data_IF_418745597462
#
_entry.id   IF_418745597462
#
_cell.length_a   1.000
_cell.length_b   1.000
_cell.length_c   1.000
_cell.angle_alpha   90.00
_cell.angle_beta   90.00
_cell.angle_gamma   90.00
#
_symmetry.space_group_name_H-M   'P 1'
#
loop_
_entity.id
_entity.type
_entity.pdbx_description
1 polymer ?
#
# COMPACT_ATOMS: atom_id res chain seq x y z
N UNK A 1 -6.38 6.70 26.00
CA UNK A 1 -7.13 5.62 25.04
C UNK A 1 -6.53 5.16 24.08
N UNK A 2 -5.87 4.61 23.30
CA UNK A 2 -4.90 4.93 22.13
C UNK A 2 -6.27 5.17 20.86
N UNK A 3 -5.66 5.97 20.16
CA UNK A 3 -6.44 6.76 18.75
C UNK A 3 -6.18 6.06 17.74
N UNK A 4 -6.94 5.65 16.65
CA UNK A 4 -6.34 5.02 15.56
C UNK A 4 -7.24 5.71 14.28
N UNK A 5 -6.44 5.65 13.47
CA UNK A 5 -7.22 6.22 11.89
C UNK A 5 -7.51 5.24 11.04
N UNK A 6 -8.17 5.00 10.60
CA UNK A 6 -8.32 4.37 8.90
C UNK A 6 -8.59 5.25 8.29
N UNK A 7 -7.56 4.77 7.44
CA UNK A 7 -7.52 5.77 5.64
C UNK A 7 -7.74 4.68 5.01
N UNK A 8 -8.81 5.19 3.81
CA UNK A 8 -9.32 4.63 2.72
C UNK A 8 -8.80 5.67 1.66
N UNK A 9 -8.60 5.23 1.06
CA UNK A 9 -8.74 5.72 -0.78
C UNK A 9 -9.67 4.97 -1.69
N UNK A 10 -9.98 6.00 -2.21
CA UNK A 10 -11.64 5.33 -3.18
C UNK A 10 -11.50 6.06 -4.31
N UNK A 11 -11.52 5.73 -5.42
CA UNK A 11 -12.15 6.44 -6.50
C UNK A 11 -13.43 5.24 -7.08
N UNK A 12 -14.02 5.95 -7.34
CA UNK A 12 -15.50 5.12 -8.30
C UNK A 12 -15.68 4.01 -7.51
N UNK A 13 -16.10 3.63 -6.32
CA UNK A 13 -16.16 2.44 -5.51
C UNK A 13 -17.07 2.84 -3.93
N UNK A 14 -17.74 4.02 -3.72
CA UNK A 14 -18.55 4.66 -2.86
C UNK A 14 -19.31 3.16 -2.13
N UNK A 15 -19.52 2.56 -2.93
CA UNK A 15 -20.86 1.01 -2.28
C UNK A 15 -19.73 0.55 -1.43
N UNK A 16 -18.75 0.16 -2.55
CA UNK A 16 -17.50 -0.64 -1.23
C UNK A 16 -17.14 -0.22 0.06
N UNK A 17 -17.02 0.88 0.21
CA UNK A 17 -16.66 2.26 1.44
C UNK A 17 -17.56 2.56 2.26
N UNK A 18 -18.46 2.65 1.56
CA UNK A 18 -19.84 2.46 2.31
C UNK A 18 -20.07 1.40 2.96
N UNK A 19 -20.16 0.00 2.52
CA UNK A 19 -20.10 -1.20 3.17
C UNK A 19 -19.24 -1.70 4.20
N UNK A 20 -18.06 -1.03 3.56
CA UNK A 20 -16.80 -1.48 4.32
C UNK A 20 -16.86 -0.98 5.66
N UNK A 21 -17.44 0.95 5.77
CA UNK A 21 -17.76 1.51 7.42
C UNK A 21 -18.50 0.82 7.89
N UNK A 22 -19.77 0.01 7.39
CA UNK A 22 -20.42 -0.27 8.43
C UNK A 22 -19.67 -1.58 8.86
N UNK A 23 -19.16 -2.23 8.17
CA UNK A 23 -18.26 -3.66 8.61
C UNK A 23 -17.16 -3.10 9.79
N UNK A 24 -16.67 -2.25 9.56
CA UNK A 24 -15.80 -1.52 10.94
C UNK A 24 -16.34 -1.19 11.80
N UNK A 25 -17.45 -0.40 11.49
CA UNK A 25 -18.47 0.02 12.72
C UNK A 25 -18.36 -1.08 13.37
N UNK A 26 -19.26 -2.14 13.14
CA UNK A 26 -19.49 -3.42 13.97
C UNK A 26 -18.41 -4.05 14.60
N UNK A 27 -17.27 -4.15 13.68
CA UNK A 27 -16.24 -5.14 14.28
C UNK A 27 -15.27 -4.11 15.60
N UNK A 28 -14.96 -2.97 15.72
CA UNK A 28 -14.55 -2.26 16.36
C UNK A 28 -16.01 -1.79 17.79
N UNK A 29 -17.07 -2.31 17.89
CA UNK A 29 -17.91 -1.97 18.79
C UNK A 29 -17.22 -2.25 20.34
N UNK A 30 -17.03 -3.36 20.45
CA UNK A 30 -15.99 -3.49 21.78
C UNK A 30 -14.61 -3.32 22.12
N UNK A 31 -14.17 -2.91 21.63
CA UNK A 31 -12.71 -2.27 21.74
C UNK A 31 -12.51 -1.07 22.59
N UNK A 32 -11.58 -0.98 23.55
CA UNK A 32 -11.01 0.20 24.34
C UNK A 32 -10.11 1.15 23.71
N UNK A 33 -10.75 1.13 22.21
CA UNK A 33 -10.10 2.03 21.26
C UNK A 33 -10.68 3.01 20.36
N UNK A 34 -10.21 4.62 20.23
CA UNK A 34 -11.15 5.65 19.56
C UNK A 34 -10.63 5.63 18.15
N UNK A 35 -12.06 5.17 17.47
CA UNK A 35 -11.42 5.27 16.03
C UNK A 35 -12.19 6.57 14.55
N UNK A 36 -11.37 6.64 14.21
CA UNK A 36 -11.45 7.54 13.47
C UNK A 36 -11.20 7.22 12.04
N UNK A 37 -12.22 7.40 10.89
CA UNK A 37 -12.31 7.67 9.52
C UNK A 37 -11.92 8.59 8.55
N UNK A 38 -10.80 8.86 7.98
CA UNK A 38 -10.35 9.41 6.76
C UNK A 38 -10.63 8.86 5.17
N UNK A 39 -11.34 9.32 4.39
CA UNK A 39 -11.53 9.13 3.28
C UNK A 39 -10.75 9.74 2.37
N UNK A 40 -9.80 9.46 1.76
CA UNK A 40 -9.74 10.14 0.32
C UNK A 40 -9.69 9.73 -1.10
N UNK A 41 -10.76 10.62 -1.27
CA UNK A 41 -11.60 10.34 -2.76
C UNK A 41 -10.61 11.12 -3.77
N UNK A 42 -10.00 10.11 -4.56
CA UNK A 42 -8.84 10.22 -5.56
C UNK A 42 -9.57 10.88 -7.25
N UNK A 43 -10.09 11.82 -7.45
CA UNK A 43 -11.11 12.48 -7.95
C UNK A 43 -11.66 11.67 -8.57
N UNK A 44 -13.02 10.71 -7.58
CA UNK A 44 -14.08 10.31 -8.31
C UNK A 44 -14.65 10.81 -9.07
N UNK A 45 -15.34 10.44 -10.38
CA UNK A 45 -16.36 10.75 -11.18
C UNK A 45 -17.77 10.90 -10.75
N UNK A 46 -17.87 9.81 -10.03
CA UNK A 46 -18.90 9.49 -9.82
C UNK A 46 -19.58 10.54 -8.08
N UNK A 47 -20.74 10.89 -8.32
CA UNK A 47 -21.51 11.32 -6.97
C UNK A 47 -21.02 11.16 -5.80
N UNK A 48 -19.99 11.29 -4.43
CA UNK A 48 -20.11 11.20 -3.14
C UNK A 48 -21.62 10.91 -2.78
N UNK A 49 -22.15 9.63 -2.32
CA UNK A 49 -23.07 9.34 -1.62
C UNK A 49 -23.43 9.71 -0.42
N UNK A 50 -25.22 10.41 -0.05
CA UNK A 50 -25.15 10.86 1.39
C UNK A 50 -24.92 9.35 1.99
N UNK A 51 -24.21 9.89 3.12
CA UNK A 51 -23.59 8.91 3.98
C UNK A 51 -24.67 9.05 4.93
N UNK A 52 -25.64 7.81 5.01
CA UNK A 52 -27.22 7.42 6.18
C UNK A 52 -26.85 6.33 6.79
N UNK A 53 -25.68 5.93 7.65
CA UNK A 53 -25.42 4.96 7.99
C UNK A 53 -25.32 5.07 9.36
N UNK A 54 -25.36 4.17 10.48
CA UNK A 54 -25.03 4.10 11.56
C UNK A 54 -23.51 3.97 11.85
N UNK A 55 -22.88 4.85 12.53
CA UNK A 55 -21.51 5.11 12.62
C UNK A 55 -21.14 5.00 14.25
N UNK A 56 -22.00 4.89 14.90
CA UNK A 56 -21.76 5.22 16.62
C UNK A 56 -20.16 4.58 17.23
N UNK A 57 -19.53 3.66 17.00
CA UNK A 57 -18.19 3.19 17.40
C UNK A 57 -17.08 4.25 16.53
N UNK A 58 -17.22 4.83 15.92
CA UNK A 58 -16.59 5.78 14.90
C UNK A 58 -16.84 7.04 15.13
N UNK A 59 -15.43 8.03 16.18
CA UNK A 59 -15.58 9.08 16.60
C UNK A 59 -15.98 10.56 15.39
N UNK A 60 -15.18 10.39 14.24
CA UNK A 60 -15.33 10.85 13.39
C UNK A 60 -14.81 10.87 11.92
N UNK A 61 -15.52 11.10 11.05
CA UNK A 61 -15.49 10.88 9.36
C UNK A 61 -15.36 11.95 8.45
N UNK A 62 -14.03 11.95 7.90
CA UNK A 62 -14.02 13.06 6.63
C UNK A 62 -13.44 12.61 5.63
N UNK A 63 -13.99 12.93 4.44
CA UNK A 63 -13.82 12.89 3.35
C UNK A 63 -12.45 14.11 2.59
N UNK A 64 -11.48 14.08 2.10
CA UNK A 64 -10.71 14.46 1.42
C UNK A 64 -10.53 14.07 -0.37
N UNK A 65 -11.32 15.67 -0.58
CA UNK A 65 -11.35 15.33 -2.03
C UNK A 65 -10.28 15.94 -2.92
N UNK A 66 -9.91 14.86 -3.96
CA UNK A 66 -8.87 15.39 -4.54
C UNK A 66 -9.10 16.25 -5.80
N UNK A 67 -8.32 16.75 -5.91
CA UNK A 67 -8.50 17.75 -7.76
C UNK A 67 -8.43 16.92 -9.07
N UNK A 68 -7.70 15.98 -8.71
CA UNK A 68 -8.02 15.09 -9.67
C UNK A 68 -7.19 13.58 -9.23
N UNK A 69 -7.62 12.54 -9.79
CA UNK A 69 -6.64 11.19 -9.71
C UNK A 69 -5.39 11.01 -9.53
N UNK A 70 -4.48 11.48 -8.85
CA UNK A 70 -3.55 10.87 -8.37
C UNK A 70 -3.29 9.81 -8.13
N UNK A 71 -3.75 8.26 -8.88
CA UNK A 71 -3.06 7.09 -8.13
C UNK A 71 -3.35 6.48 -6.93
N UNK A 72 -4.12 5.60 -6.72
CA UNK A 72 -3.71 4.94 -4.98
C UNK A 72 -2.40 5.07 -4.22
N UNK A 73 -1.58 5.10 -4.38
CA UNK A 73 -0.25 5.34 -3.63
C UNK A 73 -0.28 6.34 -3.35
N UNK A 74 -0.21 7.62 -4.51
CA UNK A 74 -0.61 8.98 -3.92
C UNK A 74 -1.40 9.35 -2.94
N UNK A 75 -2.91 8.74 -3.37
CA UNK A 75 -4.19 9.02 -2.62
C UNK A 75 -3.40 9.06 -1.01
N UNK A 76 -2.87 7.47 -0.26
CA UNK A 76 -2.34 6.75 0.37
C UNK A 76 -1.34 8.43 1.06
N UNK A 77 -0.60 8.21 0.50
CA UNK A 77 0.60 9.32 1.24
C UNK A 77 0.03 11.06 0.94
N UNK A 78 -0.77 11.15 0.55
CA UNK A 78 -1.59 12.55 0.50
C UNK A 78 -2.81 12.58 1.91
N UNK A 79 -3.08 11.51 2.64
CA UNK A 79 -4.07 11.00 3.58
C UNK A 79 -2.94 10.78 4.61
N UNK A 80 -1.94 10.32 4.52
CA UNK A 80 -0.82 10.10 5.57
C UNK A 80 -0.34 11.42 6.12
N UNK A 81 0.03 12.47 4.93
CA UNK A 81 0.39 13.69 5.16
C UNK A 81 -0.92 14.33 6.02
N UNK A 82 -1.94 14.60 5.74
CA UNK A 82 -2.77 15.15 6.32
C UNK A 82 -3.18 14.80 7.57
N UNK A 83 -3.08 13.14 8.10
CA UNK A 83 -3.70 12.81 9.41
C UNK A 83 -2.36 13.27 10.05
N UNK A 84 -0.98 13.32 9.96
CA UNK A 84 0.04 13.64 10.23
C UNK A 84 0.52 15.11 10.75
N UNK A 85 -0.36 16.21 9.90
CA UNK A 85 -0.61 17.21 10.40
C UNK A 85 -1.73 18.02 10.74
N UNK A 86 -2.77 17.07 10.65
CA UNK A 86 -3.91 17.61 11.17
C UNK A 86 -4.94 17.39 12.18
N UNK A 87 -4.65 15.83 12.62
CA UNK A 87 -4.92 14.48 13.17
C UNK A 87 -4.29 14.16 14.41
N UNK A 88 -4.55 14.16 15.93
CA UNK A 88 -4.21 13.83 16.89
C UNK A 88 -4.95 12.11 17.03
N UNK A 89 -3.74 11.58 16.55
CA UNK A 89 -3.63 9.75 16.29
C UNK A 89 -2.11 9.29 17.21
N UNK A 90 -2.77 8.48 17.55
CA UNK A 90 -1.39 7.03 17.93
C UNK A 90 -0.87 6.32 17.08
N UNK A 91 -1.90 5.83 15.58
CA UNK A 91 -1.83 4.56 15.16
C UNK A 91 -2.62 5.12 13.42
N UNK A 92 -2.03 4.70 12.61
CA UNK A 92 -2.76 5.19 11.09
C UNK A 92 -3.00 3.30 10.37
N UNK A 93 -3.93 2.60 9.99
CA UNK A 93 -4.26 2.15 9.66
C UNK A 93 -4.64 2.41 8.03
N UNK A 94 -3.55 2.37 6.93
CA UNK A 94 -4.18 2.30 5.22
C UNK A 94 -5.18 0.84 5.28
N UNK A 95 -6.37 1.24 4.57
CA UNK A 95 -7.04 -0.10 4.18
C UNK A 95 -7.49 0.26 3.36
N UNK A 96 -7.80 -0.55 2.13
CA UNK A 96 -8.03 -0.49 0.73
C UNK A 96 -10.32 -0.53 1.20
N UNK A 97 -10.98 -0.12 -0.19
CA UNK A 97 -11.69 0.56 0.30
C UNK A 97 -12.95 -0.84 -0.49
N UNK A 98 -12.20 -1.70 -0.74
CA UNK A 98 -13.47 -2.83 -1.74
C UNK A 98 -13.52 -3.96 -0.68
N UNK A 99 -12.98 -3.91 0.37
CA UNK A 99 -13.58 -5.36 1.56
C UNK A 99 -12.43 -6.46 0.99
N UNK A 100 -11.30 -6.47 0.55
CA UNK A 100 -10.28 -7.18 0.59
C UNK A 100 -9.61 -7.46 1.46
N UNK A 101 -9.19 -6.33 1.99
CA UNK A 101 -8.89 -5.88 3.27
C UNK A 101 -9.97 -6.15 4.41
N UNK A 102 -10.26 -7.31 5.36
CA UNK A 102 -11.02 -7.77 6.36
C UNK A 102 -11.16 -6.88 7.77
N UNK A 103 -12.37 -6.38 7.47
CA UNK A 103 -12.66 -5.40 9.15
C UNK A 103 -12.43 -6.30 10.38
N UNK A 104 -12.23 -7.29 10.43
CA UNK A 104 -12.29 -8.26 11.44
C UNK A 104 -10.94 -8.79 12.10
N UNK A 105 -9.68 -8.31 10.86
CA UNK A 105 -8.38 -8.41 11.26
C UNK A 105 -8.00 -7.03 12.06
N UNK A 106 -8.54 -6.03 12.78
CA UNK A 106 -8.69 -4.95 12.89
C UNK A 106 -7.92 -5.61 13.99
N UNK A 107 -9.17 -6.00 15.13
CA UNK A 107 -8.96 -6.88 16.77
C UNK A 107 -7.61 -7.01 16.69
N UNK A 108 -6.69 -8.23 16.09
CA UNK A 108 -5.59 -8.53 15.37
C UNK A 108 -4.39 -7.45 15.64
N UNK A 109 -4.54 -6.32 14.83
CA UNK A 109 -4.03 -5.19 15.50
C UNK A 109 -4.08 -4.61 16.43
N UNK A 110 -5.42 -4.56 17.48
CA UNK A 110 -5.36 -3.53 18.65
C UNK A 110 -4.54 -4.91 19.57
N UNK A 111 -4.78 -6.25 19.07
CA UNK A 111 -4.00 -7.70 20.44
C UNK A 111 -2.76 -6.83 20.04
N UNK A 112 -1.94 -6.78 18.75
CA UNK A 112 -0.25 -6.48 18.37
C UNK A 112 0.24 -4.88 19.36
N UNK A 113 -0.73 -4.06 19.18
CA UNK A 113 -0.10 -3.40 19.17
C UNK A 113 0.11 -2.70 20.79
N UNK A 114 -0.43 -3.69 21.75
CA UNK A 114 -0.54 -3.57 23.17
C UNK A 114 0.81 -4.59 23.34
N UNK A 115 1.48 -5.47 22.82
CA UNK A 115 2.60 -5.69 22.69
C UNK A 115 3.93 -5.10 21.99
N UNK A 116 3.32 -4.59 20.92
CA UNK A 116 4.55 -4.21 19.93
C UNK A 116 4.20 -2.74 19.81
N UNK A 117 4.09 -1.46 20.64
CA UNK A 117 3.45 -0.35 20.62
C UNK A 117 4.20 0.78 19.69
N UNK A 118 5.59 0.62 19.25
CA UNK A 118 6.21 1.05 18.94
C UNK A 118 7.15 0.65 16.60
N UNK A 119 6.59 -0.40 17.04
CA UNK A 119 6.40 -1.76 15.87
C UNK A 119 5.58 -1.28 14.57
N UNK A 120 5.56 -1.37 12.96
CA UNK A 120 4.84 -1.57 12.05
C UNK A 120 4.35 -3.10 12.45
N UNK A 121 3.65 -2.95 12.33
CA UNK A 121 2.34 -4.35 12.32
C UNK A 121 1.81 -4.57 11.02
N UNK A 122 2.35 -5.48 10.18
CA UNK A 122 1.44 -5.85 8.82
C UNK A 122 0.79 -6.78 8.90
N UNK A 123 -0.51 -6.75 7.77
CA UNK A 123 -1.22 -7.93 7.47
C UNK A 123 -0.57 -9.24 6.75
N UNK A 124 -0.02 -9.96 6.80
CA UNK A 124 1.00 -10.97 6.15
C UNK A 124 -0.35 -11.77 5.39
N UNK A 125 -0.49 -11.72 3.97
CA UNK A 125 -0.96 -12.74 3.36
C UNK A 125 -1.00 -14.28 3.29
N UNK A 126 -1.72 -15.05 3.95
CA UNK A 126 -1.32 -16.36 4.42
C UNK A 126 -2.08 -16.99 3.05
N UNK A 127 -3.53 -16.38 2.96
CA UNK A 127 -4.40 -17.22 1.73
C UNK A 127 -4.82 -16.38 0.97
N UNK A 128 -4.91 -17.14 -0.39
CA UNK A 128 -5.23 -15.94 -1.69
C UNK A 128 -6.28 -16.74 -2.15
N UNK A 129 -7.56 -16.36 -2.47
CA UNK A 129 -8.78 -16.35 -3.43
C UNK A 129 -8.71 -16.44 -4.85
N UNK A 130 -7.24 -16.23 -5.26
CA UNK A 130 -7.30 -15.54 -6.82
C UNK A 130 -7.07 -16.97 -7.33
N UNK A 131 -7.24 -17.31 -8.85
CA UNK A 131 -6.99 -18.20 -9.67
C UNK A 131 -5.17 -18.14 -10.12
N UNK A 132 -5.21 -19.90 -10.07
CA UNK A 132 -3.87 -20.36 -10.35
C UNK A 132 -2.60 -19.26 -11.54
N UNK A 133 -3.50 -18.91 -12.12
CA UNK A 133 -2.11 -17.57 -13.22
C UNK A 133 -1.70 -16.84 -11.69
N UNK A 134 -2.86 -15.82 -11.51
CA UNK A 134 -2.25 -14.78 -10.61
C UNK A 134 -1.48 -15.63 -9.49
N UNK A 135 -1.91 -16.66 -8.89
CA UNK A 135 -0.35 -17.26 -7.82
C UNK A 135 0.68 -17.11 -8.57
N UNK A 136 0.65 -18.24 -9.65
CA UNK A 136 2.11 -18.06 -9.98
C UNK A 136 2.82 -16.73 -10.52
N UNK A 137 1.94 -16.18 -10.79
CA UNK A 137 2.38 -14.94 -11.10
C UNK A 137 3.41 -13.70 -10.11
N UNK A 138 2.08 -14.16 -8.73
CA UNK A 138 2.79 -13.69 -7.60
C UNK A 138 3.87 -14.18 -7.04
N UNK A 139 4.01 -15.35 -6.91
CA UNK A 139 4.85 -16.02 -6.91
C UNK A 139 6.43 -15.95 -7.74
N UNK A 140 6.42 -15.83 -9.04
CA UNK A 140 7.54 -15.34 -9.68
C UNK A 140 7.96 -13.72 -9.13
N UNK A 141 6.36 -12.64 -9.01
CA UNK A 141 6.68 -11.71 -8.39
C UNK A 141 7.74 -11.51 -6.82
N UNK A 142 7.65 -12.61 -6.22
CA UNK A 142 8.15 -12.55 -5.28
C UNK A 142 9.42 -13.06 -4.73
N UNK A 143 9.75 -13.93 -5.79
CA UNK A 143 10.93 -14.61 -6.23
C UNK A 143 11.76 -13.54 -6.71
N UNK A 144 11.63 -12.46 -7.61
CA UNK A 144 11.91 -11.61 -8.38
C UNK A 144 12.46 -10.39 -7.56
N UNK A 145 11.67 -10.09 -6.78
CA UNK A 145 11.92 -9.11 -5.50
C UNK A 145 13.01 -9.60 -4.31
N UNK A 146 12.85 -11.08 -4.17
CA UNK A 146 13.77 -12.09 -2.97
C UNK A 146 15.23 -11.44 -3.98
N UNK A 147 15.40 -12.26 -4.77
CA UNK A 147 16.62 -12.40 -6.10
C UNK A 147 17.40 -10.75 -6.18
N UNK A 148 16.79 -9.65 -6.63
CA UNK A 148 16.81 -8.52 -6.45
C UNK A 148 17.15 -7.38 -5.28
N UNK A 149 16.31 -7.55 -4.29
CA UNK A 149 16.38 -6.45 -3.35
C UNK A 149 16.57 -7.39 -2.54
N UNK A 150 16.55 -8.61 -2.15
CA UNK A 150 17.25 -9.35 -0.63
C UNK A 150 15.65 -9.22 0.20
N UNK A 151 14.82 -8.64 0.07
CA UNK A 151 13.70 -8.01 1.03
C UNK A 151 12.46 -8.96 0.95
N UNK A 152 12.06 -9.69 1.35
CA UNK A 152 10.65 -10.76 1.76
C UNK A 152 9.34 -9.78 1.80
N UNK A 153 8.96 -9.15 0.58
CA UNK A 153 7.46 -7.98 0.85
C UNK A 153 6.47 -8.70 0.84
N UNK A 154 5.97 -9.15 1.42
CA UNK A 154 4.48 -10.01 1.62
C UNK A 154 2.93 -9.34 2.09
N UNK A 155 3.33 -8.32 2.32
CA UNK A 155 2.00 -7.41 3.00
C UNK A 155 1.63 -5.97 1.44
N UNK A 156 0.80 -5.36 1.50
CA UNK A 156 0.50 -4.76 0.66
C UNK A 156 0.11 -3.35 1.95
N UNK A 157 -1.26 -2.65 1.70
CA UNK A 157 -1.32 -1.44 2.51
C UNK A 157 -1.70 -1.63 3.73
N UNK A 158 -2.55 -2.87 3.77
CA UNK A 158 -3.25 -3.57 5.29
C UNK A 158 -2.06 -3.32 6.22
N UNK A 159 -1.46 -2.28 7.08
CA UNK A 159 -0.31 -2.42 7.99
C UNK A 159 -1.35 -1.43 8.87
N UNK A 160 -0.83 -1.49 10.05
CA UNK A 160 -0.95 -0.51 11.17
C UNK A 160 0.54 0.21 11.84
N UNK A 161 0.44 1.39 11.54
CA UNK A 161 1.93 2.07 11.32
C UNK A 161 1.33 3.09 12.95
N UNK A 162 2.36 3.26 13.80
CA UNK A 162 2.89 4.45 15.03
C UNK A 162 2.91 5.77 14.09
N UNK A 163 2.70 6.37 14.56
CA UNK A 163 2.73 8.00 14.76
C UNK A 163 4.42 8.37 14.28
N UNK A 164 5.30 7.89 15.10
CA UNK A 164 6.97 8.06 14.82
C UNK A 164 7.03 7.50 13.19
N UNK A 165 6.49 6.28 12.55
CA UNK A 165 6.84 5.43 11.56
C UNK A 165 6.10 6.43 10.18
N UNK A 166 4.95 7.13 10.61
CA UNK A 166 4.56 7.49 9.62
C UNK A 166 4.80 9.37 9.25
N UNK A 167 5.68 9.68 10.39
CA UNK A 167 6.90 10.64 10.14
C UNK A 167 7.88 10.30 9.32
N UNK A 168 8.61 9.11 9.24
CA UNK A 168 9.31 8.69 8.80
C UNK A 168 9.07 8.45 7.31
N UNK A 169 8.17 7.39 7.11
CA UNK A 169 7.61 7.64 5.81
C UNK A 169 7.81 9.13 4.59
N UNK A 170 6.83 10.01 5.53
CA UNK A 170 6.32 11.49 5.17
C UNK A 170 7.84 12.48 4.42
N UNK A 171 8.93 11.87 5.41
CA UNK A 171 10.58 12.01 4.74
C UNK A 171 11.13 10.90 4.06
N UNK A 172 10.12 9.96 3.57
CA UNK A 172 11.08 9.39 2.13
C UNK A 172 10.50 9.14 1.15
N UNK A 173 11.28 9.92 0.30
CA UNK A 173 10.30 10.39 -1.18
C UNK A 173 10.36 9.05 -1.77
N UNK A 174 10.44 7.70 -2.04
CA UNK A 174 9.79 6.36 -2.68
C UNK A 174 8.35 5.95 -1.78
N UNK A 175 7.86 6.89 -1.15
CA UNK A 175 6.66 6.96 -0.43
C UNK A 175 5.13 7.75 -1.48
N UNK A 176 5.88 8.13 -1.91
CA UNK A 176 4.83 8.98 -3.25
C UNK A 176 5.02 8.08 -4.35
N UNK A 177 5.97 6.96 -4.58
CA UNK A 177 5.79 6.32 -5.67
C UNK A 177 5.19 4.56 -5.00
N UNK A 178 5.25 3.88 -3.89
CA UNK A 178 5.25 3.09 -3.10
C UNK A 178 4.82 3.12 -1.64
N UNK A 179 4.00 2.63 -1.01
CA UNK A 179 3.97 2.84 0.20
C UNK A 179 4.48 1.44 0.90
N UNK A 180 3.96 0.22 0.49
CA UNK A 180 4.42 -0.82 0.69
C UNK A 180 5.91 -1.13 0.57
N UNK A 181 6.46 -0.51 -0.45
CA UNK A 181 8.18 -0.62 -0.79
C UNK A 181 8.69 0.56 0.02
N UNK A 182 8.35 1.67 0.56
CA UNK A 182 9.12 2.41 1.40
C UNK A 182 9.04 1.98 2.92
N UNK A 183 7.84 1.45 3.61
CA UNK A 183 7.74 1.13 4.39
C UNK A 183 8.79 -0.35 5.03
N UNK A 184 8.96 -0.91 4.10
CA UNK A 184 9.94 -1.94 4.06
C UNK A 184 11.41 -1.11 4.18
N UNK A 185 11.72 -0.20 3.35
CA UNK A 185 12.93 0.59 3.27
C UNK A 185 13.06 1.18 4.76
N UNK A 186 12.16 1.93 5.66
CA UNK A 186 12.50 2.53 6.48
C UNK A 186 12.30 1.86 8.00
N UNK A 187 11.73 1.02 7.88
CA UNK A 187 11.52 -0.38 8.74
C UNK A 187 12.42 -2.04 9.05
N UNK A 188 13.13 -1.59 10.07
CA UNK A 188 13.84 -3.06 10.07
C UNK A 188 13.29 -4.12 11.18
N UNK A 189 12.30 -3.98 11.90
CA UNK A 189 11.57 -4.71 12.47
C UNK A 189 10.46 -4.72 12.13
N UNK A 190 9.81 -6.28 11.76
CA UNK A 190 7.92 -5.86 10.89
C UNK A 190 7.29 -6.88 11.59
N UNK A 191 6.63 -6.41 12.84
CA UNK A 191 5.46 -7.36 12.98
C UNK A 191 4.60 -7.96 12.39
N UNK A 192 4.63 -9.26 12.66
CA UNK A 192 3.09 -9.82 11.42
C UNK A 192 1.39 -9.59 12.13
N UNK A 193 1.12 -9.50 11.90
CA UNK A 193 -0.01 -10.72 11.86
C UNK A 193 -0.45 -11.95 10.66
N UNK A 194 -1.35 -12.80 10.74
CA UNK A 194 -1.85 -13.70 9.43
C UNK A 194 -3.17 -12.78 8.89
N UNK A 195 -2.75 -12.12 8.05
CA UNK A 195 -4.14 -11.97 6.72
C UNK A 195 -4.73 -12.48 6.07
N UNK A 196 -6.14 -12.75 5.53
CA UNK A 196 -6.49 -13.43 4.51
C UNK A 196 -7.73 -12.78 3.48
N UNK A 197 -7.19 -12.43 2.65
CA UNK A 197 -7.53 -12.06 1.86
C UNK A 197 -9.10 -12.35 1.27
N UNK A 198 -10.30 -11.00 1.48
CA UNK A 198 -11.07 -11.34 1.86
C UNK A 198 -11.57 -10.95 -0.08
N UNK A 199 -13.17 -11.17 -0.06
CA UNK A 199 -13.95 -10.77 -1.63
C UNK A 199 -14.04 -9.55 -1.44
N UNK A 200 -14.09 -9.27 -2.83
CA UNK A 200 -14.62 -8.05 -2.98
C UNK A 200 -16.37 -7.34 -2.50
N UNK A 201 -16.31 -6.68 -2.03
CA UNK A 201 -18.25 -6.72 -1.66
C UNK A 201 -18.72 -7.00 -3.17
N UNK A 202 -18.38 -5.54 -4.33
CA UNK A 202 -18.79 -4.81 -5.18
C UNK A 202 -18.16 -4.93 -6.41
N UNK A 203 -18.17 -5.24 -7.44
CA UNK A 203 -17.71 -5.49 -8.71
C UNK A 203 -16.06 -6.74 -9.09
N UNK A 204 -16.03 -6.66 -9.64
CA UNK A 204 -14.67 -6.67 -10.39
C UNK A 204 -13.52 -6.00 -10.32
N UNK A 205 -12.15 -6.70 -9.92
CA UNK A 205 -11.00 -6.09 -9.91
C UNK A 205 -10.69 -4.91 -11.30
N UNK A 206 -10.80 -3.67 -11.39
CA UNK A 206 -10.55 -2.60 -12.47
C UNK A 206 -9.06 -2.59 -12.60
N UNK A 207 -7.98 -3.10 -12.34
CA UNK A 207 -6.30 -3.57 -12.72
C UNK A 207 -6.00 -4.26 -13.07
N UNK A 208 -6.19 -4.14 -14.30
CA UNK A 208 -5.37 -4.82 -15.54
C UNK A 208 -4.11 -5.22 -14.91
N UNK A 209 -3.66 -6.34 -15.66
CA UNK A 209 -2.59 -7.56 -15.63
C UNK A 209 -0.94 -6.26 -15.88
N UNK A 210 -1.11 -5.28 -16.77
CA UNK A 210 -0.10 -4.59 -16.98
C UNK A 210 -0.10 -3.85 -15.62
N UNK A 211 -1.29 -2.73 -15.30
CA UNK A 211 -1.32 -1.94 -13.92
C UNK A 211 -0.75 -2.66 -12.81
N UNK A 212 -1.23 -4.04 -12.37
CA UNK A 212 -0.28 -5.31 -11.77
C UNK A 212 1.31 -5.19 -11.89
N UNK A 213 1.35 -5.53 -12.90
CA UNK A 213 3.32 -5.44 -12.92
C UNK A 213 3.67 -4.16 -12.97
N UNK A 214 3.38 -3.04 -13.25
CA UNK A 214 3.62 -1.84 -12.68
C UNK A 214 3.76 -1.82 -11.71
N UNK A 215 2.81 -1.96 -10.87
CA UNK A 215 2.97 -1.82 -9.19
C UNK A 215 3.94 -2.41 -8.42
N UNK A 216 4.30 -4.24 -9.21
CA UNK A 216 5.02 -4.62 -8.67
C UNK A 216 6.80 -4.15 -8.84
N UNK A 217 6.60 -3.53 -10.03
CA UNK A 217 8.27 -2.93 -10.17
C UNK A 217 8.13 -1.96 -10.00
N UNK A 218 7.67 -0.82 -9.48
CA UNK A 218 7.50 0.14 -8.56
C UNK A 218 7.78 -0.06 -7.18
N UNK A 219 7.35 -0.90 -6.70
CA UNK A 219 8.03 -1.63 -5.46
C UNK A 219 9.27 -2.11 -5.64
N UNK A 220 10.26 -3.10 -6.04
CA UNK A 220 11.08 -3.33 -6.56
C UNK A 220 12.27 -1.90 -6.83
N UNK A 221 11.63 -0.49 -7.51
CA UNK A 221 12.44 0.08 -7.98
C UNK A 221 12.64 1.53 -6.54
N UNK A 222 11.99 1.13 -5.65
CA UNK A 222 12.70 1.66 -4.42
C UNK A 222 14.06 1.15 -3.30
N UNK A 223 14.16 0.34 -4.10
CA UNK A 223 15.39 -0.32 -4.19
C UNK A 223 16.54 -0.14 -5.00
N UNK A 224 16.81 0.24 -6.15
CA UNK A 224 17.30 0.41 -7.35
C UNK A 224 18.66 0.58 -7.13
N UNK A 225 19.46 0.84 -6.05
CA UNK A 225 20.85 0.51 -6.09
C UNK A 225 21.23 -0.71 -5.73
N UNK A 226 20.64 -1.11 -5.00
CA UNK A 226 20.84 -2.70 -4.72
C UNK A 226 20.21 -3.80 -5.89
N UNK A 227 19.25 -3.13 -6.40
CA UNK A 227 18.02 -3.78 -8.42
C UNK A 227 19.54 -3.71 -8.85
N UNK A 228 20.36 -2.75 -9.16
CA UNK A 228 20.91 -2.49 -10.12
C UNK A 228 22.47 -3.04 -9.60
N UNK A 229 22.84 -3.11 -8.83
CA UNK A 229 23.90 -3.71 -8.37
C UNK A 229 23.92 -5.27 -8.80
N UNK A 230 23.31 -5.86 -7.98
CA UNK A 230 22.79 -7.04 -8.23
C UNK A 230 22.54 -7.58 -9.90
N UNK A 231 21.81 -6.87 -10.26
CA UNK A 231 21.33 -6.81 -11.93
C UNK A 231 23.06 -7.24 -12.51
N UNK A 232 24.08 -6.27 -11.76
CA UNK A 232 25.16 -5.69 -12.72
C UNK A 232 26.12 -6.94 -12.38
N UNK A 233 26.15 -7.59 -11.31
CA UNK A 233 26.79 -8.82 -10.98
C UNK A 233 26.02 -10.14 -11.73
N UNK A 234 24.63 -10.26 -11.49
CA UNK A 234 24.17 -11.36 -12.49
C UNK A 234 24.40 -11.14 -13.98
N UNK A 235 24.78 -10.30 -14.31
CA UNK A 235 24.84 -9.90 -16.12
C UNK A 235 26.62 -10.37 -16.29
N UNK A 236 27.90 -9.69 -15.71
CA UNK A 236 28.76 -10.33 -15.72
C UNK A 236 29.10 -11.92 -15.22
N UNK A 237 28.23 -12.59 -14.28
CA UNK A 237 28.56 -13.86 -13.98
C UNK A 237 27.72 -14.76 -15.26
N UNK A 238 26.57 -14.19 -15.45
CA UNK A 238 25.92 -15.24 -16.31
C UNK A 238 26.57 -14.93 -17.96
N UNK A 239 27.22 -13.73 -18.52
CA UNK A 239 28.01 -13.36 -19.57
C UNK A 239 29.29 -14.42 -19.44
N UNK A 240 30.32 -14.37 -18.49
CA UNK A 240 31.04 -15.26 -18.28
C UNK A 240 30.67 -17.17 -18.27
N UNK A 241 29.86 -17.65 -17.90
CA UNK A 241 28.93 -18.93 -17.80
C UNK A 241 28.96 -18.95 -19.38
N UNK A 242 28.16 -18.78 -20.38
CA UNK A 242 27.79 -18.39 -21.50
C UNK A 242 28.64 -18.36 -22.75
N UNK A 243 30.15 -17.74 -22.26
CA UNK A 243 31.23 -17.38 -23.32
C UNK A 243 31.52 -18.23 -24.24
N UNK A 244 31.78 -19.78 -23.99
CA UNK A 244 32.12 -20.69 -24.99
C UNK A 244 30.86 -21.44 -25.75
N UNK A 245 29.36 -20.85 -25.76
CA UNK A 245 28.21 -20.96 -25.95
C UNK A 245 27.08 -20.14 -26.19
N UNK A 246 27.79 -19.12 -27.24
CA UNK A 246 26.54 -17.85 -27.48
C UNK A 246 25.61 -18.07 -28.43
N UNK A 247 24.61 -18.09 -28.02
CA UNK A 247 23.33 -18.25 -28.77
C UNK A 247 22.22 -17.28 -29.04
N UNK A 248 21.21 -17.24 -29.63
CA UNK A 248 20.01 -16.16 -29.18
C UNK A 248 19.67 -16.65 -28.21
N UNK A 249 19.44 -17.47 -27.78
CA UNK A 249 18.76 -18.40 -26.87
C UNK A 249 19.36 -17.88 -25.64
N UNK A 250 20.80 -18.02 -25.72
CA UNK A 250 21.80 -17.75 -24.75
C UNK A 250 21.80 -15.97 -23.98
N UNK A 251 21.52 -15.56 -25.06
CA UNK A 251 21.53 -13.97 -24.71
C UNK A 251 19.89 -13.57 -24.33
N UNK A 252 18.84 -14.43 -24.00
CA UNK A 252 18.03 -13.78 -23.82
C UNK A 252 17.42 -13.04 -22.76
N UNK A 253 18.25 -14.00 -21.52
CA UNK A 253 18.50 -13.43 -19.68
C UNK A 253 19.22 -12.12 -20.21
N UNK A 254 20.45 -11.96 -20.99
CA UNK A 254 20.89 -10.45 -20.95
C UNK A 254 20.11 -9.28 -21.27
N UNK A 255 19.29 -9.24 -22.08
CA UNK A 255 18.45 -8.20 -22.71
C UNK A 255 17.08 -8.79 -21.74
N UNK A 256 16.81 -9.34 -21.09
CA UNK A 256 15.32 -9.48 -19.88
C UNK A 256 16.17 -8.62 -18.93
N UNK A 257 17.21 -8.57 -18.01
CA UNK A 257 17.73 -7.68 -17.16
C UNK A 257 17.98 -6.56 -17.47
N UNK A 258 18.41 -6.19 -18.89
CA UNK A 258 18.69 -4.56 -19.26
C UNK A 258 17.03 -3.77 -19.59
N UNK A 259 16.22 -5.01 -19.94
CA UNK A 259 14.91 -4.55 -19.68
C UNK A 259 14.61 -4.14 -18.62
N UNK A 260 15.09 -5.00 -17.58
CA UNK A 260 14.36 -5.02 -16.01
C UNK A 260 14.89 -4.06 -15.24
N UNK A 261 15.92 -3.63 -15.80
CA UNK A 261 17.01 -2.19 -15.17
C UNK A 261 16.14 -1.16 -15.64
N UNK A 262 16.30 -1.08 -17.05
CA UNK A 262 15.36 -0.05 -17.35
C UNK A 262 14.01 0.53 -17.21
N UNK A 263 13.47 -0.76 -16.72
CA UNK A 263 11.91 0.04 -16.06
C UNK A 263 11.87 -0.12 -14.72
N UNK A 264 12.71 -0.80 -13.98
CA UNK A 264 13.29 -0.16 -12.36
C UNK A 264 13.69 1.50 -12.68
N UNK A 265 14.75 1.77 -13.29
CA UNK A 265 15.00 3.38 -13.50
C UNK A 265 14.20 3.87 -13.72
N UNK A 266 12.96 3.34 -14.78
CA UNK A 266 12.20 4.95 -14.86
C UNK A 266 10.82 4.54 -14.10
N UNK A 267 10.37 3.41 -13.44
CA UNK A 267 9.63 3.58 -12.44
C UNK A 267 10.42 4.09 -11.22
N UNK A 268 11.30 4.54 -10.85
CA UNK A 268 12.03 4.87 -9.62
C UNK A 268 12.05 6.39 -9.67
N UNK A 269 11.62 7.15 -11.28
CA UNK A 269 11.46 8.60 -11.33
C UNK A 269 10.24 8.96 -10.96
N UNK A 270 9.56 7.99 -10.27
CA UNK A 270 8.31 8.50 -9.71
C UNK A 270 8.33 9.02 -8.28
N UNK A 271 9.42 8.51 -7.68
CA UNK A 271 9.97 9.24 -6.54
C UNK A 271 10.18 10.53 -6.52
N UNK A 272 9.50 11.27 -5.81
CA UNK A 272 9.19 12.94 -5.34
C UNK A 272 9.21 13.53 -4.11
N UNK A 273 10.43 13.91 -3.83
CA UNK A 273 9.87 14.42 -2.11
C UNK A 273 9.30 15.87 -1.96
N UNK A 274 9.30 16.49 -3.32
CA UNK A 274 9.02 17.80 -3.14
C UNK A 274 7.34 17.37 -3.63
N UNK A 275 6.99 16.69 -4.69
CA UNK A 275 5.60 16.10 -4.70
C UNK A 275 4.66 15.73 -3.37
N UNK A 276 5.59 14.78 -2.50
CA UNK A 276 5.22 14.62 -1.16
C UNK A 276 5.22 15.63 -0.50
N UNK A 277 5.81 16.55 -0.64
CA UNK A 277 5.85 17.69 0.58
C UNK A 277 4.44 18.54 0.57
N UNK A 278 4.26 19.00 -1.32
CA UNK A 278 3.39 19.58 -1.10
C UNK A 278 2.34 18.74 -1.37
N UNK A 279 1.85 17.67 -0.80
CA UNK A 279 1.36 16.75 -1.68
C UNK A 279 -0.71 17.27 -1.23
N UNK A 280 -0.59 17.98 0.09
CA UNK A 280 -2.07 18.55 0.61
C UNK A 280 -2.31 19.60 -0.53
N UNK A 281 -1.61 20.39 -1.13
CA UNK A 281 -2.43 21.31 -2.17
C UNK A 281 -2.95 20.64 -3.52
N UNK A 282 -2.68 18.75 -3.54
CA UNK A 282 -3.95 18.41 -4.10
C UNK A 282 -5.34 17.86 -3.89
N UNK A 283 -5.48 18.60 -2.37
CA UNK A 283 -7.32 18.30 -2.05
C UNK A 283 -7.60 19.76 -2.20
N UNK A 284 -8.52 19.76 -3.17
CA UNK A 284 -9.76 20.52 -3.41
C UNK A 284 -10.55 20.98 -2.11
N UNK A 285 -10.80 20.12 -1.49
CA UNK A 285 -12.32 20.72 -0.23
C UNK A 285 -12.24 19.27 0.74
N UNK A 286 -12.73 19.41 2.17
CA UNK A 286 -12.47 18.49 3.04
C UNK A 286 -13.81 18.11 3.54
N UNK A 287 -15.05 17.16 3.61
CA UNK A 287 -16.09 17.13 3.85
C UNK A 287 -16.04 16.66 5.54
N UNK A 288 -16.46 17.30 5.86
CA UNK A 288 -17.01 16.65 7.70
C UNK A 288 -18.25 15.95 7.65
N UNK A 289 -18.39 14.58 8.14
CA UNK A 289 -19.50 14.07 7.74
C UNK A 289 -20.24 13.35 9.19
N UNK A 290 -18.93 13.35 10.38
CA UNK A 290 -18.72 13.61 11.79
C UNK A 290 -18.24 13.98 12.01
N UNK A 291 -18.31 14.38 13.31
CA UNK A 291 -17.31 15.01 14.46
C UNK A 291 -17.68 14.44 15.54
#
# INVERSE_FOLDING_TARGET
MAKIIILIPVYNDWKSVTKLMQNINFEIQNTNVEFSIIIVNDGSTDVVPKIDIDLNYIKSLKILNLKKNMSHQRSIAIGLRHIYENENFDYVIPMDGDGEDRPEEIKEFIKKIKQYPNDVIVGERVKRSEGIIFKIGYSIHKLITYIFTGKNIKFGNFTCIPKSKVNELLNEKATWNSYSGSLTKITENIVKISSIRGKRYFDLSKMSYLNLAKHSISIISVFKSIVILRSIIFFIVYSAIISTNISLVTLIPLILIIIFIYLVITLSKRENIDGLNSSLSNISNIDIIKQ
#
